data_IF_809275732119
#
_entry.id   IF_809275732119
#
_cell.length_a   1.000
_cell.length_b   1.000
_cell.length_c   1.000
_cell.angle_alpha   90.00
_cell.angle_beta   90.00
_cell.angle_gamma   90.00
#
_symmetry.space_group_name_H-M   'P 1'
#
loop_
_entity.id
_entity.type
_entity.pdbx_description
1 polymer ?
#
# COMPACT_ATOMS: atom_id res chain seq x y z
N UNK A 1 22.31 19.58 12.69
CA UNK A 1 22.08 18.36 12.28
C UNK A 1 20.12 17.98 12.53
N UNK A 2 20.08 17.37 12.12
CA UNK A 2 18.44 17.08 12.97
C UNK A 2 19.42 15.29 13.53
N UNK A 3 18.73 15.50 14.91
CA UNK A 3 19.41 13.43 16.07
C UNK A 3 18.66 12.33 15.00
N UNK A 4 19.69 11.09 15.03
CA UNK A 4 18.95 9.86 14.47
C UNK A 4 18.57 9.39 15.50
N UNK A 5 17.51 9.08 14.77
CA UNK A 5 16.53 7.49 15.58
C UNK A 5 16.93 6.69 16.51
N UNK A 6 17.99 6.22 16.89
CA UNK A 6 18.61 5.71 17.66
C UNK A 6 18.65 6.90 19.17
N UNK A 7 18.90 7.91 19.22
CA UNK A 7 19.33 8.72 19.58
C UNK A 7 18.00 9.31 20.86
N UNK A 8 16.88 9.21 19.66
CA UNK A 8 15.09 9.44 20.23
C UNK A 8 15.32 7.86 21.05
N UNK A 9 15.64 7.10 20.68
CA UNK A 9 14.85 5.86 21.18
C UNK A 9 15.81 5.67 23.09
N UNK A 10 16.83 6.06 22.99
CA UNK A 10 17.83 6.14 24.52
C UNK A 10 16.90 6.72 25.24
N UNK A 11 16.36 8.47 24.92
CA UNK A 11 15.54 9.50 26.07
C UNK A 11 14.30 8.84 26.30
N UNK A 12 13.84 7.83 26.19
CA UNK A 12 12.23 7.07 26.44
C UNK A 12 12.98 5.72 27.44
N UNK A 13 14.12 5.73 28.19
CA UNK A 13 14.35 4.68 28.86
C UNK A 13 14.52 5.03 30.78
N UNK A 14 14.79 6.49 30.66
CA UNK A 14 15.18 6.97 31.74
C UNK A 14 14.64 7.93 32.93
N UNK A 15 13.49 7.19 33.19
CA UNK A 15 12.70 7.60 34.28
C UNK A 15 11.86 6.20 35.07
N UNK A 16 13.21 5.85 35.78
CA UNK A 16 12.81 5.11 36.99
C UNK A 16 13.99 5.24 37.60
N UNK A 17 13.78 5.47 38.83
CA UNK A 17 15.35 5.89 39.61
C UNK A 17 15.77 4.58 40.46
N UNK A 18 16.92 4.43 40.78
CA UNK A 18 17.33 3.96 41.93
C UNK A 18 19.55 4.31 41.60
N UNK A 19 19.91 5.11 42.74
CA UNK A 19 21.34 5.60 42.88
C UNK A 19 22.03 4.67 44.08
N UNK A 20 22.82 4.41 43.11
CA UNK A 20 24.60 4.15 44.23
C UNK A 20 25.56 4.28 43.16
N UNK A 21 26.80 5.02 44.20
CA UNK A 21 27.87 5.48 43.28
C UNK A 21 28.66 4.32 42.79
N UNK A 22 29.56 4.31 41.77
CA UNK A 22 30.94 4.73 41.53
C UNK A 22 32.07 3.88 41.71
N UNK A 23 33.10 4.22 39.99
CA UNK A 23 34.26 4.38 39.99
C UNK A 23 34.72 3.61 38.95
N UNK A 24 35.57 4.52 38.00
CA UNK A 24 37.31 3.85 37.66
C UNK A 24 37.41 3.46 36.56
N UNK A 25 37.47 3.98 35.16
CA UNK A 25 38.41 3.75 34.43
C UNK A 25 39.58 2.55 34.29
N UNK A 26 39.69 2.24 33.03
CA UNK A 26 40.77 2.04 31.79
C UNK A 26 40.74 0.97 30.78
N UNK A 27 40.77 1.64 29.13
CA UNK A 27 41.83 1.05 28.51
C UNK A 27 43.09 1.81 28.42
N UNK A 28 43.96 0.66 27.60
CA UNK A 28 44.27 0.01 26.36
C UNK A 28 45.35 -1.23 26.58
N UNK A 29 45.23 -2.23 25.66
CA UNK A 29 46.52 -2.34 24.58
C UNK A 29 46.11 -3.42 23.67
N UNK A 30 46.95 -2.76 22.64
CA UNK A 30 46.44 -3.88 20.88
C UNK A 30 47.47 -4.86 20.47
N UNK A 31 47.55 -5.60 19.77
CA UNK A 31 47.90 -6.87 18.69
C UNK A 31 48.41 -8.08 19.18
N UNK A 32 48.86 -8.76 18.50
CA UNK A 32 48.86 -8.88 17.03
C UNK A 32 48.18 -9.83 16.25
N UNK A 33 47.83 -9.99 14.95
CA UNK A 33 47.39 -10.94 13.86
C UNK A 33 47.98 -12.33 13.42
N UNK A 34 47.37 -13.48 14.18
CA UNK A 34 47.73 -15.12 13.34
C UNK A 34 46.79 -15.61 12.72
N UNK A 35 47.27 -16.69 11.56
CA UNK A 35 46.44 -17.30 10.76
C UNK A 35 44.94 -17.93 10.52
N UNK A 36 44.36 -17.98 9.35
CA UNK A 36 43.22 -18.65 9.77
C UNK A 36 43.48 -19.75 9.34
N UNK A 37 42.37 -20.72 9.88
CA UNK A 37 42.41 -22.28 10.00
C UNK A 37 40.92 -23.04 9.03
N UNK A 38 40.78 -24.13 8.36
CA UNK A 38 40.07 -24.23 7.21
C UNK A 38 38.96 -24.67 7.61
N UNK A 39 38.26 -24.51 6.07
CA UNK A 39 36.94 -24.64 6.29
C UNK A 39 36.19 -26.48 6.78
N UNK A 40 35.54 -26.46 7.63
CA UNK A 40 34.77 -27.48 8.27
C UNK A 40 32.98 -27.52 7.99
N UNK A 41 32.57 -28.35 6.97
CA UNK A 41 31.01 -28.73 7.00
C UNK A 41 30.50 -28.78 8.63
N UNK A 42 29.49 -28.07 8.49
CA UNK A 42 27.54 -27.99 8.95
C UNK A 42 28.02 -28.48 10.61
N UNK A 43 26.99 -27.07 10.92
CA UNK A 43 26.05 -27.32 12.30
C UNK A 43 25.13 -26.56 12.12
N UNK A 44 23.96 -26.84 12.01
CA UNK A 44 22.90 -25.99 12.05
C UNK A 44 22.51 -24.90 13.71
N UNK A 45 22.53 -23.75 12.95
CA UNK A 45 22.79 -22.40 14.07
C UNK A 45 21.33 -21.92 13.94
N UNK A 46 20.00 -22.64 14.47
CA UNK A 46 18.79 -22.02 14.56
C UNK A 46 18.84 -20.33 14.90
N UNK A 47 17.58 -19.71 13.85
CA UNK A 47 17.33 -18.19 13.90
C UNK A 47 16.85 -18.03 15.18
N UNK A 48 17.28 -16.89 15.52
CA UNK A 48 16.54 -16.61 17.19
C UNK A 48 15.00 -16.00 17.40
N UNK A 49 14.34 -16.31 16.86
CA UNK A 49 13.05 -16.41 16.88
C UNK A 49 12.04 -17.34 17.11
N UNK A 50 11.66 -17.87 18.59
CA UNK A 50 11.06 -19.11 18.47
C UNK A 50 9.64 -18.89 17.44
N UNK A 51 9.16 -19.72 16.91
CA UNK A 51 8.03 -20.17 15.84
C UNK A 51 7.46 -20.19 16.96
N UNK A 52 6.15 -19.77 16.72
CA UNK A 52 4.48 -19.94 17.20
C UNK A 52 4.20 -21.70 17.95
N UNK A 53 4.55 -22.40 18.96
CA UNK A 53 3.18 -23.36 19.28
C UNK A 53 2.17 -23.08 18.74
N UNK A 54 1.41 -23.35 17.90
CA UNK A 54 0.52 -22.83 16.76
C UNK A 54 -0.46 -21.74 17.15
N UNK A 55 -1.53 -22.21 18.05
CA UNK A 55 -2.71 -21.55 18.09
C UNK A 55 -2.34 -20.37 19.43
N UNK A 56 -1.80 -20.56 20.84
CA UNK A 56 -2.10 -19.57 21.12
C UNK A 56 -0.82 -18.35 21.21
N UNK A 57 -0.07 -18.60 20.29
CA UNK A 57 0.82 -17.59 20.25
C UNK A 57 0.10 -16.24 18.50
N UNK A 58 -0.43 -17.65 17.95
CA UNK A 58 -1.69 -16.89 16.66
C UNK A 58 -2.65 -16.15 17.51
N UNK A 59 -3.46 -16.24 18.22
CA UNK A 59 -4.45 -15.60 18.95
C UNK A 59 -3.68 -14.21 20.10
N UNK A 60 -2.78 -14.39 20.39
CA UNK A 60 -2.14 -13.77 20.79
C UNK A 60 -1.61 -12.48 20.08
N UNK A 61 -1.07 -12.88 18.57
CA UNK A 61 -0.78 -12.26 17.61
C UNK A 61 -1.67 -11.12 16.85
N UNK A 62 -2.70 -11.96 17.07
CA UNK A 62 -4.23 -11.94 16.58
C UNK A 62 -4.32 -10.50 17.52
N UNK A 63 -4.41 -10.87 18.73
CA UNK A 63 -5.10 -9.63 19.85
C UNK A 63 -4.02 -8.86 19.84
N UNK A 64 -3.24 -9.28 19.52
CA UNK A 64 -1.73 -7.22 19.57
C UNK A 64 -1.99 -6.52 18.42
N UNK A 65 -2.34 -7.69 17.16
CA UNK A 65 -2.26 -6.56 16.08
C UNK A 65 -3.43 -5.70 15.68
N UNK A 66 -4.98 -6.63 16.90
CA UNK A 66 -6.31 -5.91 16.65
C UNK A 66 -5.89 -4.69 17.67
N UNK A 67 -5.29 -4.70 18.26
CA UNK A 67 -4.89 -3.10 19.78
C UNK A 67 -4.24 -2.52 18.41
N UNK A 68 -3.11 -2.69 17.65
CA UNK A 68 -2.91 -1.72 17.02
C UNK A 68 -3.55 -1.27 15.94
N UNK A 69 -4.41 -2.22 15.29
CA UNK A 69 -5.48 -1.31 14.57
C UNK A 69 -6.61 -0.91 15.14
N UNK A 70 -6.83 -0.66 16.00
CA UNK A 70 -8.03 0.11 16.84
C UNK A 70 -7.67 1.48 17.69
N UNK A 71 -5.83 1.45 17.48
CA UNK A 71 -5.11 2.62 18.04
C UNK A 71 -4.99 3.50 16.51
N UNK A 72 -4.57 3.05 15.52
CA UNK A 72 -4.72 3.79 14.52
C UNK A 72 -5.81 3.87 13.51
N UNK A 73 -7.13 3.27 13.88
CA UNK A 73 -8.04 3.41 13.31
C UNK A 73 -8.71 5.27 13.10
N UNK A 74 -8.14 5.57 14.23
CA UNK A 74 -9.10 6.62 14.44
C UNK A 74 -7.95 8.16 14.39
N UNK A 75 -6.55 7.79 13.81
CA UNK A 75 -6.05 8.85 13.22
C UNK A 75 -6.37 8.70 11.55
N UNK A 76 -7.10 7.66 10.93
CA UNK A 76 -7.56 7.61 9.47
C UNK A 76 -8.44 8.79 9.44
N UNK A 77 -8.15 10.05 8.33
CA UNK A 77 -8.91 11.10 7.98
C UNK A 77 -9.57 10.68 7.01
N UNK A 78 -10.40 11.07 6.65
CA UNK A 78 -11.36 10.39 4.91
C UNK A 78 -12.23 11.82 4.78
N UNK A 79 -11.25 12.94 5.14
CA UNK A 79 -11.97 14.03 4.67
C UNK A 79 -10.84 14.52 3.45
N UNK A 80 -11.13 15.90 2.32
CA UNK A 80 -10.20 16.31 1.66
C UNK A 80 -8.76 17.42 2.21
N UNK A 81 -9.41 17.91 3.36
CA UNK A 81 -8.87 19.21 4.21
C UNK A 81 -7.13 19.12 3.87
N UNK A 82 -6.46 17.60 4.35
CA UNK A 82 -5.57 18.21 4.29
C UNK A 82 -4.41 17.09 3.16
N UNK A 83 -5.41 16.92 2.34
CA UNK A 83 -4.58 16.89 0.52
C UNK A 83 -3.24 17.89 0.39
N UNK A 84 -2.57 17.64 -0.19
CA UNK A 84 -1.36 18.44 -0.67
C UNK A 84 -1.83 19.17 -1.86
N UNK A 85 -2.30 19.01 -2.56
CA UNK A 85 -3.33 19.45 -3.97
C UNK A 85 -4.87 19.73 -3.72
N UNK A 86 -5.28 20.39 -4.72
CA UNK A 86 -6.23 21.26 -4.85
C UNK A 86 -7.16 20.22 -6.10
N UNK A 87 -8.29 20.17 -4.78
CA UNK A 87 -9.64 19.19 -5.53
C UNK A 87 -10.24 19.63 -6.80
N UNK A 88 -10.92 19.61 -7.91
CA UNK A 88 -11.17 20.42 -8.97
C UNK A 88 -12.69 20.14 -8.42
N UNK A 89 -13.34 20.97 -7.24
CA UNK A 89 -14.61 20.78 -6.48
C UNK A 89 -15.34 21.58 -7.49
N UNK A 90 -14.89 22.45 -8.81
CA UNK A 90 -15.73 23.09 -9.67
C UNK A 90 -15.58 22.33 -10.91
N UNK A 91 -15.47 21.50 -11.21
CA UNK A 91 -14.98 20.27 -12.56
C UNK A 91 -16.41 19.64 -12.54
N UNK A 92 -17.30 19.92 -13.21
CA UNK A 92 -18.47 18.95 -13.68
C UNK A 92 -18.51 17.09 -13.07
N UNK A 93 -17.57 16.41 -13.90
CA UNK A 93 -16.74 15.61 -14.40
C UNK A 93 -16.77 14.93 -12.56
N UNK A 94 -15.72 15.38 -11.94
CA UNK A 94 -15.11 15.19 -10.42
C UNK A 94 -15.93 15.63 -9.51
N UNK A 95 -16.93 16.28 -9.91
CA UNK A 95 -18.06 16.71 -8.84
C UNK A 95 -19.11 15.60 -8.83
N UNK A 96 -19.13 15.07 -10.20
CA UNK A 96 -20.07 14.23 -10.50
C UNK A 96 -19.87 12.75 -9.84
N UNK A 97 -18.59 12.57 -9.95
CA UNK A 97 -18.00 11.43 -9.65
C UNK A 97 -18.10 11.54 -7.58
N UNK A 98 -17.30 12.69 -7.77
CA UNK A 98 -16.93 12.75 -5.67
C UNK A 98 -18.73 12.49 -5.36
N UNK A 99 -19.83 13.15 -5.99
CA UNK A 99 -21.09 13.34 -5.43
C UNK A 99 -21.81 11.92 -5.44
N UNK A 100 -21.89 10.94 -5.46
CA UNK A 100 -22.56 9.54 -5.72
C UNK A 100 -23.12 9.31 -4.20
N UNK A 101 -23.71 10.02 -3.02
CA UNK A 101 -24.16 10.21 -2.37
C UNK A 101 -25.63 10.48 -2.05
N UNK A 102 -26.40 11.24 -3.34
CA UNK A 102 -28.03 11.50 -4.32
C UNK A 102 -28.60 9.95 -4.58
N UNK A 103 -29.12 9.29 -4.15
CA UNK A 103 -29.81 8.32 -5.34
C UNK A 103 -31.17 8.79 -6.10
N UNK A 104 -30.98 9.98 -6.33
CA UNK A 104 -31.89 10.48 -7.41
C UNK A 104 -31.72 11.11 -8.78
N UNK A 105 -30.06 10.71 -9.37
CA UNK A 105 -29.60 11.06 -10.43
C UNK A 105 -29.38 10.18 -11.61
N UNK A 106 -29.42 11.02 -12.77
CA UNK A 106 -29.10 10.25 -14.01
C UNK A 106 -27.40 10.55 -14.72
N UNK A 107 -27.16 9.62 -15.62
CA UNK A 107 -25.72 9.68 -16.41
C UNK A 107 -25.41 10.63 -16.85
N UNK A 108 -23.98 10.61 -17.29
CA UNK A 108 -23.69 12.15 -17.48
C UNK A 108 -22.77 11.26 -18.85
N UNK A 109 -21.83 12.14 -19.93
CA UNK A 109 -21.23 11.47 -21.38
C UNK A 109 -20.10 11.25 -21.13
N UNK A 110 -19.16 10.70 -20.85
CA UNK A 110 -17.79 9.95 -20.52
C UNK A 110 -16.80 10.63 -21.69
N UNK A 111 -17.37 10.85 -22.44
CA UNK A 111 -16.30 11.84 -23.49
C UNK A 111 -14.91 12.55 -22.68
N UNK A 112 -15.34 13.28 -22.21
CA UNK A 112 -14.66 14.42 -21.84
C UNK A 112 -13.21 13.94 -20.87
N UNK A 113 -11.98 14.06 -21.46
CA UNK A 113 -11.02 13.26 -20.43
C UNK A 113 -11.04 14.63 -19.16
N UNK A 114 -10.19 13.83 -18.12
CA UNK A 114 -9.52 14.34 -17.01
C UNK A 114 -9.38 16.21 -16.92
N UNK A 115 -10.21 16.49 -15.57
CA UNK A 115 -9.89 17.77 -14.38
C UNK A 115 -8.44 18.12 -14.75
N UNK A 116 -7.95 19.41 -15.07
CA UNK A 116 -6.94 19.85 -14.63
C UNK A 116 -7.07 19.77 -13.01
N UNK A 117 -6.24 18.76 -12.10
CA UNK A 117 -5.60 19.09 -10.56
C UNK A 117 -4.28 19.74 -10.42
N UNK A 118 -5.22 21.49 -10.29
CA UNK A 118 -3.66 22.10 -9.66
C UNK A 118 -2.50 21.63 -8.48
N UNK A 119 -1.46 21.34 -8.61
CA UNK A 119 -0.94 20.15 -7.50
C UNK A 119 -0.56 19.12 -7.63
N UNK A 120 -1.26 18.59 -8.18
CA UNK A 120 -1.55 17.11 -8.18
C UNK A 120 -0.24 16.21 -9.25
N UNK A 121 0.78 16.71 -9.88
CA UNK A 121 1.66 16.03 -10.41
C UNK A 121 2.57 14.67 -10.43
N UNK A 122 2.71 14.05 -9.22
CA UNK A 122 3.58 12.72 -9.02
C UNK A 122 2.11 12.06 -8.59
N UNK A 123 1.98 11.10 -8.89
CA UNK A 123 0.84 9.83 -7.94
C UNK A 123 1.63 8.47 -8.26
N UNK A 124 1.23 7.67 -7.73
CA UNK A 124 2.24 5.79 -7.40
C UNK A 124 1.08 5.05 -7.05
N UNK A 125 1.28 3.88 -7.89
CA UNK A 125 0.79 2.56 -7.31
C UNK A 125 1.42 1.49 -6.70
N UNK A 126 1.33 1.27 -5.51
CA UNK A 126 1.94 -0.03 -5.13
C UNK A 126 1.37 -1.22 -5.30
N UNK A 127 2.05 -2.66 -5.53
CA UNK A 127 1.62 -4.34 -5.31
C UNK A 127 2.99 -5.09 -4.83
N UNK A 128 2.24 -6.22 -4.26
CA UNK A 128 3.65 -7.23 -3.92
C UNK A 128 2.59 -8.31 -4.27
N UNK A 129 3.77 -8.97 -5.16
CA UNK A 129 3.11 -10.26 -5.66
C UNK A 129 4.44 -11.30 -5.41
N UNK A 130 3.14 -12.49 -4.91
CA UNK A 130 4.48 -13.48 -4.59
C UNK A 130 4.63 -14.55 -5.32
N UNK A 131 6.36 -14.88 -5.11
CA UNK A 131 6.54 -16.36 -5.85
C UNK A 131 5.80 -17.49 -5.02
N UNK A 132 4.98 -18.22 -5.84
CA UNK A 132 3.92 -18.95 -5.68
C UNK A 132 5.07 -20.32 -4.98
N UNK A 133 4.44 -20.61 -3.66
CA UNK A 133 5.05 -22.15 -3.26
C UNK A 133 6.31 -21.85 -2.15
N UNK A 134 6.30 -20.02 -1.89
CA UNK A 134 7.31 -19.74 -1.09
C UNK A 134 7.13 -18.53 -0.21
N UNK A 135 7.95 -18.25 0.97
CA UNK A 135 7.73 -16.99 1.53
C UNK A 135 8.46 -15.64 0.89
N UNK A 136 8.75 -15.91 -0.81
CA UNK A 136 9.46 -14.59 -0.99
C UNK A 136 8.22 -13.67 -2.08
N UNK A 137 8.54 -12.48 -1.57
CA UNK A 137 7.98 -11.74 -2.08
C UNK A 137 8.24 -10.11 -3.08
N UNK A 138 8.30 -9.63 -3.95
CA UNK A 138 8.74 -8.92 -4.57
C UNK A 138 7.43 -7.20 -4.22
N UNK A 139 7.55 -6.33 -3.52
CA UNK A 139 7.04 -5.09 -3.39
C UNK A 139 7.62 -4.40 -4.72
N UNK A 140 6.53 -3.54 -4.88
CA UNK A 140 6.67 -2.92 -6.34
C UNK A 140 5.98 -1.59 -6.21
N UNK A 141 6.02 -0.30 -6.37
CA UNK A 141 5.90 1.07 -7.00
C UNK A 141 6.16 1.36 -8.49
N UNK A 142 5.58 1.87 -8.36
CA UNK A 142 4.86 3.00 -10.12
C UNK A 142 4.48 4.10 -10.16
N UNK A 143 6.02 4.80 -10.51
CA UNK A 143 5.30 6.07 -10.20
C UNK A 143 5.04 6.97 -11.91
N UNK A 144 4.02 7.67 -11.78
CA UNK A 144 3.37 8.53 -12.76
C UNK A 144 3.21 9.90 -12.75
N UNK A 145 3.53 10.76 -14.06
CA UNK A 145 2.95 12.11 -13.82
C UNK A 145 1.69 12.16 -13.94
N UNK A 146 0.68 13.34 -13.37
CA UNK A 146 -0.28 13.76 -13.60
C UNK A 146 -0.90 14.74 -14.08
N UNK A 147 -1.27 15.20 -15.11
CA UNK A 147 -2.66 14.53 -15.09
C UNK A 147 -2.18 13.48 -16.57
N UNK A 148 -0.62 13.55 -17.05
CA UNK A 148 -0.10 12.73 -18.15
C UNK A 148 -0.48 11.49 -18.34
N UNK A 149 -0.52 11.23 -17.23
CA UNK A 149 -0.37 9.66 -16.87
C UNK A 149 0.92 8.74 -17.80
N UNK A 150 2.10 9.30 -17.34
CA UNK A 150 3.19 8.97 -18.38
C UNK A 150 4.10 8.28 -16.69
N UNK A 151 4.18 7.01 -17.19
CA UNK A 151 5.72 6.51 -16.14
C UNK A 151 6.74 6.90 -15.73
N UNK A 152 7.10 7.24 -14.61
CA UNK A 152 8.81 8.52 -14.66
C UNK A 152 9.47 7.36 -13.90
N UNK A 153 9.19 6.74 -13.44
CA UNK A 153 9.98 5.78 -12.13
C UNK A 153 9.23 4.36 -11.39
N UNK A 154 10.23 3.50 -11.89
CA UNK A 154 9.73 2.56 -10.88
C UNK A 154 10.51 1.87 -9.52
N UNK A 155 10.49 0.76 -8.77
CA UNK A 155 11.59 0.26 -7.65
C UNK A 155 10.67 -0.67 -7.21
N UNK A 156 11.75 -1.64 -7.63
CA UNK A 156 10.75 -3.31 -6.43
C UNK A 156 11.51 -3.50 -5.47
N UNK A 157 11.38 -4.11 -4.28
CA UNK A 157 11.67 -4.28 -3.07
C UNK A 157 11.60 -6.25 -3.14
N UNK A 158 12.89 -6.59 -2.83
CA UNK A 158 12.73 -8.48 -2.85
C UNK A 158 12.75 -8.36 -1.68
N UNK A 159 12.05 -9.33 -0.75
CA UNK A 159 11.42 -9.43 0.65
C UNK A 159 10.85 -11.14 0.96
N UNK A 160 11.15 -11.49 1.60
CA UNK A 160 10.67 -12.92 2.39
C UNK A 160 9.82 -12.24 3.33
N UNK A 161 8.42 -13.06 3.03
CA UNK A 161 7.40 -12.48 4.01
C UNK A 161 7.29 -13.24 5.35
N UNK A 162 8.17 -12.94 6.32
CA UNK A 162 7.47 -14.05 7.95
C UNK A 162 6.45 -14.12 8.61
N UNK A 163 5.25 -13.29 7.91
CA UNK A 163 4.07 -13.24 9.03
C UNK A 163 2.97 -13.69 7.99
N UNK A 164 1.93 -14.87 8.86
CA UNK A 164 1.19 -15.56 8.31
C UNK A 164 0.68 -14.45 7.29
N UNK A 165 -0.08 -15.22 6.47
CA UNK A 165 -1.59 -14.31 5.91
C UNK A 165 -2.84 -14.44 6.63
N UNK A 166 -3.42 -13.54 7.50
CA UNK A 166 -4.91 -13.39 8.58
C UNK A 166 -5.22 -12.49 7.49
N UNK A 167 -6.41 -12.83 7.22
CA UNK A 167 -7.43 -11.95 6.77
C UNK A 167 -7.70 -10.69 7.95
N UNK A 168 -7.97 -9.78 7.41
CA UNK A 168 -8.58 -8.33 7.89
C UNK A 168 -7.15 -7.75 8.52
N UNK A 169 -5.80 -8.19 8.65
CA UNK A 169 -4.78 -8.37 9.23
C UNK A 169 -3.36 -8.32 8.10
N UNK A 170 -4.16 -8.21 6.85
CA UNK A 170 -2.55 -7.55 5.99
C UNK A 170 -1.66 -7.01 5.27
N UNK A 171 -1.81 -5.65 6.58
CA UNK A 171 -1.32 -4.59 6.58
C UNK A 171 0.39 -4.92 7.45
N UNK A 172 0.28 -6.03 7.94
CA UNK A 172 1.23 -6.13 9.10
C UNK A 172 1.88 -6.68 8.15
N UNK A 173 1.86 -7.45 7.23
CA UNK A 173 2.74 -8.23 6.29
C UNK A 173 3.51 -7.29 5.35
N UNK A 174 2.46 -6.03 4.75
CA UNK A 174 2.78 -5.90 3.52
C UNK A 174 3.58 -4.33 3.84
N UNK A 175 2.80 -3.63 4.80
CA UNK A 175 3.10 -1.90 5.05
C UNK A 175 4.56 -2.02 5.31
N UNK A 176 5.46 -3.04 6.07
CA UNK A 176 6.93 -3.01 6.12
C UNK A 176 7.64 -3.00 5.08
N UNK A 177 7.75 -4.01 3.86
CA UNK A 177 8.22 -4.07 2.85
C UNK A 177 7.96 -2.34 2.10
N UNK A 178 6.57 -2.18 1.84
CA UNK A 178 6.44 -1.01 0.97
C UNK A 178 6.89 0.32 2.05
N UNK A 179 7.44 0.08 3.03
CA UNK A 179 7.75 1.75 3.86
C UNK A 179 9.10 1.91 3.45
N UNK A 180 9.98 0.26 3.11
CA UNK A 180 11.13 0.15 2.65
C UNK A 180 11.23 0.97 0.70
N UNK A 181 10.41 0.37 0.06
CA UNK A 181 10.18 0.85 -0.88
C UNK A 181 9.99 2.64 -0.84
N UNK A 182 9.07 3.05 0.04
CA UNK A 182 9.01 5.09 -0.14
C UNK A 182 10.28 5.29 0.65
N UNK A 183 10.73 4.41 1.81
CA UNK A 183 12.09 5.48 2.24
C UNK A 183 13.72 5.18 1.28
N UNK A 184 13.59 4.63 0.07
CA UNK A 184 14.70 4.56 -0.86
C UNK A 184 14.07 5.51 -2.14
N UNK A 185 12.96 5.38 -2.32
CA UNK A 185 12.32 6.31 -3.10
C UNK A 185 12.29 7.75 -2.79
N UNK A 186 12.87 8.49 -1.46
CA UNK A 186 12.52 9.26 -0.70
C UNK A 186 13.96 10.19 -0.83
N UNK A 187 15.11 8.60 -0.63
CA UNK A 187 16.46 8.88 -0.47
C UNK A 187 16.88 9.08 -2.01
N UNK A 188 16.70 8.18 -3.13
CA UNK A 188 17.42 8.03 -4.44
C UNK A 188 16.59 9.10 -5.08
N UNK A 189 15.12 9.46 -5.22
CA UNK A 189 14.14 9.74 -6.28
C UNK A 189 13.68 10.97 -5.13
N UNK A 190 13.85 11.85 -4.46
CA UNK A 190 13.21 12.82 -3.60
C UNK A 190 11.71 13.48 -4.79
N UNK A 191 12.41 14.32 -5.77
CA UNK A 191 11.33 14.55 -6.69
C UNK A 191 10.36 13.66 -7.13
N UNK A 192 10.44 12.61 -7.30
CA UNK A 192 9.68 11.30 -7.59
C UNK A 192 8.37 10.83 -6.39
N UNK A 193 9.12 11.48 -5.52
CA UNK A 193 8.31 11.02 -4.00
C UNK A 193 6.01 11.22 -4.48
N UNK A 194 5.34 10.25 -4.43
CA UNK A 194 3.89 10.54 -4.58
C UNK A 194 3.13 11.62 -3.71
N UNK A 195 2.52 12.25 -4.39
CA UNK A 195 1.56 12.88 -3.78
C UNK A 195 0.42 12.23 -2.89
N UNK A 196 0.09 11.07 -3.80
CA UNK A 196 -1.01 10.45 -3.92
C UNK A 196 -0.73 8.71 -3.87
N UNK A 197 -0.97 7.90 -3.23
CA UNK A 197 -0.62 6.77 -3.23
C UNK A 197 -2.07 5.66 -3.73
N UNK A 198 -2.34 5.10 -4.79
CA UNK A 198 -2.84 3.85 -5.28
C UNK A 198 -2.42 2.55 -4.38
N UNK A 199 -2.79 1.39 -3.21
CA UNK A 199 -2.59 0.37 -2.88
C UNK A 199 -3.63 -0.31 -3.25
N UNK A 200 -3.05 -1.64 -3.72
CA UNK A 200 -3.32 -2.66 -4.04
C UNK A 200 -4.31 -3.45 -2.49
N UNK A 201 -5.36 -3.12 -2.38
CA UNK A 201 -6.08 -3.81 -1.18
C UNK A 201 -7.01 -2.44 -0.64
N UNK A 202 -7.52 -2.79 0.86
CA UNK A 202 -8.69 -1.98 1.14
C UNK A 202 -8.20 -0.89 2.03
N UNK A 203 -8.58 0.18 2.18
CA UNK A 203 -8.19 0.85 3.46
C UNK A 203 -9.77 1.16 4.29
N UNK A 204 -10.52 2.21 3.85
CA UNK A 204 -11.70 2.77 4.87
C UNK A 204 -12.85 1.11 5.20
N UNK A 205 -12.34 0.01 3.67
CA UNK A 205 -13.54 -0.90 3.76
C UNK A 205 -12.80 -1.98 3.99
N UNK A 206 -12.79 -1.98 5.58
CA UNK A 206 -12.28 -2.72 6.56
C UNK A 206 -13.05 -3.11 7.71
N UNK A 207 -13.65 -4.16 8.39
CA UNK A 207 -14.34 -4.40 9.86
C UNK A 207 -14.05 -2.92 10.99
N UNK A 208 -12.40 -2.76 10.74
CA UNK A 208 -12.40 -1.64 11.70
C UNK A 208 -11.75 -0.62 11.07
N UNK A 209 -11.97 -0.12 9.88
CA UNK A 209 -11.84 1.26 8.68
C UNK A 209 -10.52 1.13 9.10
N UNK A 210 -9.70 0.02 8.81
CA UNK A 210 -7.98 0.44 9.14
C UNK A 210 -7.45 -0.73 7.86
N UNK A 211 -7.82 -0.94 6.89
CA UNK A 211 -7.00 -1.75 6.16
C UNK A 211 -5.17 -1.64 5.83
N UNK A 212 -5.04 -1.97 4.26
CA UNK A 212 -3.65 -1.31 4.28
C UNK A 212 -3.32 -0.35 3.71
N UNK A 213 -4.39 -0.24 3.16
CA UNK A 213 -3.97 1.65 2.47
C UNK A 213 -4.52 2.58 3.53
N UNK A 214 -4.85 2.63 4.61
CA UNK A 214 -5.16 3.13 6.07
C UNK A 214 -3.90 3.59 6.98
N UNK A 215 -3.13 2.26 7.23
CA UNK A 215 -2.55 1.75 7.81
C UNK A 215 -0.79 2.33 7.31
N UNK A 216 -0.50 2.29 6.01
CA UNK A 216 0.45 2.54 5.20
C UNK A 216 -0.36 4.22 5.07
N UNK A 217 -1.08 5.05 5.09
CA UNK A 217 -1.47 6.35 4.66
C UNK A 217 -1.06 6.82 6.30
N UNK A 218 -1.33 6.72 7.00
CA UNK A 218 -0.94 7.19 8.88
C UNK A 218 0.31 6.92 9.20
N UNK A 219 0.92 5.92 8.67
CA UNK A 219 2.37 5.69 9.15
C UNK A 219 3.03 6.86 8.57
N UNK A 220 2.57 6.78 7.07
CA UNK A 220 3.74 7.80 5.96
C UNK A 220 3.32 9.57 6.36
N UNK A 221 2.18 9.33 6.39
CA UNK A 221 1.93 11.24 6.20
C UNK A 221 1.00 11.19 5.24
N UNK A 222 1.23 10.26 4.31
CA UNK A 222 0.77 10.63 2.60
C UNK A 222 -1.01 10.24 2.47
N UNK A 223 -1.68 10.95 1.38
CA UNK A 223 -2.82 10.73 0.91
C UNK A 223 -2.57 9.12 0.38
N UNK A 224 -3.57 8.32 0.27
CA UNK A 224 -3.73 6.61 0.09
C UNK A 224 -4.87 6.57 -0.19
N UNK A 225 -5.20 5.88 -1.03
CA UNK A 225 -6.49 5.29 -1.53
C UNK A 225 -6.30 3.49 -1.75
N UNK A 226 -7.32 2.88 -0.98
CA UNK A 226 -7.14 1.54 -1.28
C UNK A 226 -8.10 0.79 -2.35
N UNK A 227 -7.40 0.18 -3.31
CA UNK A 227 -8.27 -0.54 -4.41
C UNK A 227 -7.71 -1.97 -4.57
N UNK A 228 -9.09 -2.42 -4.04
CA UNK A 228 -9.46 -4.07 -4.17
C UNK A 228 -10.46 -4.63 -5.01
N UNK A 229 -9.48 -6.19 -5.82
CA UNK A 229 -10.32 -6.85 -6.45
C UNK A 229 -10.91 -7.95 -6.30
N UNK A 230 -11.36 -8.02 -5.07
CA UNK A 230 -12.59 -8.41 -4.69
C UNK A 230 -13.31 -7.58 -3.14
N UNK A 231 -14.72 -8.26 -2.73
CA UNK A 231 -15.41 -7.48 -2.07
C UNK A 231 -14.75 -8.52 -0.63
N UNK A 232 -13.97 -7.77 0.23
CA UNK A 232 -13.66 -7.90 1.24
C UNK A 232 -15.50 -8.01 2.20
N UNK A 233 -15.06 -9.32 2.74
CA UNK A 233 -16.82 -9.93 4.12
C UNK A 233 -17.11 -8.75 5.00
N UNK A 234 -17.82 -7.60 4.98
CA UNK A 234 -18.12 -6.98 5.93
C UNK A 234 -19.99 -7.38 6.28
N UNK A 235 -20.26 -6.90 7.43
CA UNK A 235 -21.40 -7.32 7.39
C UNK A 235 -22.58 -6.52 6.56
N UNK A 236 -23.89 -6.93 5.47
CA UNK A 236 -24.30 -6.33 5.55
C UNK A 236 -23.85 -5.90 4.02
N UNK A 237 -22.76 -6.31 3.37
CA UNK A 237 -22.42 -6.48 2.25
C UNK A 237 -22.39 -7.50 1.33
N UNK A 238 -23.03 -8.36 0.31
CA UNK A 238 -23.44 -9.38 -0.26
C UNK A 238 -22.88 -9.06 -1.62
N UNK A 239 -22.13 -9.83 -2.61
CA UNK A 239 -21.81 -9.92 -4.06
C UNK A 239 -23.04 -9.40 -4.82
N UNK A 240 -24.55 -10.41 -4.42
CA UNK A 240 -25.07 -10.26 -5.03
C UNK A 240 -25.83 -9.15 -5.06
N UNK A 241 -26.24 -8.26 -3.95
CA UNK A 241 -26.77 -7.04 -3.69
C UNK A 241 -25.87 -5.70 -4.15
N UNK A 242 -24.63 -6.37 -4.60
CA UNK A 242 -23.56 -5.25 -5.60
C UNK A 242 -23.67 -5.92 -6.83
N UNK A 243 -24.16 -6.64 -7.24
CA UNK A 243 -24.37 -6.90 -8.79
C UNK A 243 -25.26 -6.36 -8.98
N UNK A 244 -26.83 -6.56 -8.48
CA UNK A 244 -27.92 -5.96 -8.52
C UNK A 244 -27.96 -4.41 -8.71
N UNK A 245 -27.28 -3.57 -7.42
CA UNK A 245 -26.99 -2.55 -7.61
C UNK A 245 -25.81 -1.95 -9.04
N UNK A 246 -24.76 -2.63 -9.33
CA UNK A 246 -24.07 -2.36 -10.29
C UNK A 246 -25.18 -2.40 -11.92
N UNK A 247 -26.09 -3.20 -11.73
CA UNK A 247 -27.37 -3.42 -12.94
C UNK A 247 -28.09 -2.19 -13.13
N UNK A 248 -28.83 -1.75 -12.04
CA UNK A 248 -29.60 -0.56 -11.59
C UNK A 248 -28.27 0.28 -12.03
N UNK A 249 -27.60 0.76 -11.27
CA UNK A 249 -26.80 1.93 -11.71
C UNK A 249 -26.38 1.85 -13.61
N UNK A 250 -26.34 0.63 -13.82
CA UNK A 250 -26.33 0.55 -15.50
C UNK A 250 -27.37 1.53 -16.53
N UNK A 251 -28.58 1.25 -15.85
CA UNK A 251 -29.72 1.77 -16.28
C UNK A 251 -29.98 3.30 -16.39
N UNK A 252 -29.53 3.58 -15.41
CA UNK A 252 -29.11 5.06 -15.11
C UNK A 252 -28.02 5.23 -15.49
N UNK A 253 -27.00 5.16 -16.31
CA UNK A 253 -25.58 5.41 -16.98
C UNK A 253 -24.57 5.15 -16.32
N UNK A 254 -24.32 5.18 -14.86
CA UNK A 254 -23.58 5.32 -14.21
C UNK A 254 -22.80 4.10 -13.99
N UNK A 255 -21.25 3.65 -13.71
CA UNK A 255 -20.39 2.51 -13.27
C UNK A 255 -19.90 2.51 -11.87
N UNK A 256 -20.48 3.55 -11.03
CA UNK A 256 -20.15 3.67 -9.57
C UNK A 256 -21.13 3.88 -8.98
N UNK A 257 -20.94 3.12 -7.90
CA UNK A 257 -21.84 2.88 -6.71
C UNK A 257 -21.81 2.67 -5.47
N UNK A 258 -22.12 3.41 -4.63
CA UNK A 258 -21.68 3.29 -2.95
C UNK A 258 -22.11 2.27 -2.29
N UNK A 259 -20.70 1.83 -1.34
CA UNK A 259 -21.28 0.32 -0.66
C UNK A 259 -21.69 1.16 0.37
N UNK A 260 -23.33 1.00 0.69
CA UNK A 260 -23.54 0.50 2.02
C UNK A 260 -24.18 0.38 2.75
N UNK A 261 -24.54 -0.15 4.03
CA UNK A 261 -25.11 -1.04 4.95
C UNK A 261 -25.91 -0.04 6.05
N UNK A 262 -26.97 -0.85 6.86
CA UNK A 262 -27.64 -0.43 7.87
C UNK A 262 -26.71 0.10 8.88
N UNK A 263 -25.60 -0.55 9.46
CA UNK A 263 -24.97 -0.27 10.43
C UNK A 263 -23.58 1.15 9.93
N UNK A 264 -23.35 1.37 8.52
CA UNK A 264 -22.46 1.93 8.17
C UNK A 264 -22.53 2.67 6.62
N UNK A 265 -23.07 4.29 7.17
CA UNK A 265 -23.47 4.67 6.09
C UNK A 265 -22.51 4.86 4.78
N UNK A 266 -21.29 4.83 4.87
CA UNK A 266 -20.64 4.72 3.57
C UNK A 266 -19.06 3.73 4.11
N UNK A 267 -18.68 2.77 3.31
CA UNK A 267 -17.78 2.03 3.51
C UNK A 267 -16.57 2.10 2.30
N UNK A 268 -17.24 2.74 1.05
CA UNK A 268 -16.52 2.70 -0.54
C UNK A 268 -17.37 2.97 -1.28
N UNK A 269 -16.81 2.71 -2.30
CA UNK A 269 -17.77 2.64 -3.59
C UNK A 269 -16.78 1.12 -4.57
N UNK A 270 -17.81 0.77 -5.14
CA UNK A 270 -18.29 -0.30 -6.00
C UNK A 270 -18.32 0.06 -7.36
N UNK A 271 -17.18 -0.11 -8.52
CA UNK A 271 -16.83 0.80 -9.79
C UNK A 271 -16.74 -0.32 -10.91
N UNK A 272 -17.57 -0.24 -11.75
CA UNK A 272 -17.31 -1.11 -13.11
C UNK A 272 -16.03 -0.18 -14.26
N UNK A 273 -14.82 -0.23 -13.86
CA UNK A 273 -13.79 0.59 -14.41
C UNK A 273 -13.23 -0.41 -15.79
N UNK A 274 -12.96 0.42 -17.08
CA UNK A 274 -12.33 -0.24 -18.17
C UNK A 274 -13.95 -0.25 -19.01
N UNK A 275 -13.81 -0.63 -20.13
CA UNK A 275 -14.77 -0.78 -21.32
C UNK A 275 -15.10 -2.13 -21.02
N UNK A 276 -14.56 -2.94 -20.87
CA UNK A 276 -15.09 -4.67 -21.23
C UNK A 276 -14.98 -5.84 -19.77
N UNK A 277 -14.96 -5.07 -18.86
CA UNK A 277 -14.92 -6.06 -17.59
C UNK A 277 -16.07 -5.97 -16.99
N UNK A 278 -16.99 -7.19 -16.91
CA UNK A 278 -17.68 -7.48 -15.85
C UNK A 278 -17.32 -7.61 -14.31
N UNK A 279 -16.37 -7.89 -13.71
CA UNK A 279 -15.72 -7.89 -12.92
C UNK A 279 -15.19 -6.47 -12.08
N UNK A 280 -15.75 -6.56 -11.17
CA UNK A 280 -15.93 -4.49 -10.52
C UNK A 280 -14.60 -4.23 -9.72
N UNK A 281 -14.15 -3.59 -9.44
CA UNK A 281 -13.02 -3.04 -8.68
C UNK A 281 -13.82 -2.56 -7.57
N UNK A 282 -13.15 -2.46 -5.87
CA UNK A 282 -13.78 -2.04 -4.71
C UNK A 282 -12.88 -0.47 -4.08
N UNK A 283 -13.43 0.20 -4.19
CA UNK A 283 -12.13 1.72 -3.73
C UNK A 283 -12.74 2.28 -2.16
N UNK A 284 -12.23 2.40 -1.42
CA UNK A 284 -12.04 3.07 -0.46
C UNK A 284 -10.86 4.49 -0.18
N UNK A 285 -11.32 5.52 0.42
CA UNK A 285 -10.20 5.89 1.40
C UNK A 285 -9.12 5.05 2.22
N UNK A 286 -7.57 5.69 1.84
CA UNK A 286 -6.84 5.21 3.32
C UNK A 286 -6.73 6.40 4.06
N UNK A 287 -6.05 7.62 3.44
CA UNK A 287 -5.82 8.80 4.62
C UNK A 287 -6.06 9.56 3.81
N UNK A 288 -6.47 11.36 4.25
CA UNK A 288 -6.46 12.04 4.05
C UNK A 288 -7.19 12.49 2.23
N UNK A 289 -8.13 11.66 2.43
CA UNK A 289 -8.90 12.06 1.24
C UNK A 289 -9.93 11.63 1.40
N UNK A 290 -10.99 12.13 0.58
CA UNK A 290 -12.80 11.63 1.04
C UNK A 290 -13.00 10.63 0.29
N UNK A 291 -14.25 9.67 0.52
CA UNK A 291 -15.02 8.92 0.05
C UNK A 291 -15.16 9.39 -2.34
N UNK A 292 -15.95 10.38 -1.66
CA UNK A 292 -15.69 10.99 -3.38
C UNK A 292 -14.54 10.95 -4.25
N UNK A 293 -13.66 11.73 -3.32
CA UNK A 293 -12.17 11.95 -3.98
C UNK A 293 -11.80 11.18 -4.45
N UNK A 294 -11.38 10.21 -3.64
CA UNK A 294 -10.63 8.51 -3.69
C UNK A 294 -11.46 7.58 -4.96
N UNK A 295 -12.86 8.04 -5.03
CA UNK A 295 -13.69 6.88 -5.97
C UNK A 295 -13.56 7.44 -7.19
N UNK A 296 -13.30 9.20 -7.57
CA UNK A 296 -13.19 10.07 -8.95
C UNK A 296 -11.80 9.90 -9.25
N UNK A 297 -10.61 9.88 -8.28
CA UNK A 297 -8.90 9.79 -8.68
C UNK A 297 -8.73 8.51 -9.24
N UNK A 298 -9.26 7.30 -8.81
CA UNK A 298 -9.15 6.04 -9.01
C UNK A 298 -10.01 5.65 -10.54
N UNK A 299 -11.19 6.54 -10.71
CA UNK A 299 -11.87 6.11 -11.91
C UNK A 299 -11.05 6.69 -13.25
N UNK A 300 -10.42 8.18 -12.82
CA UNK A 300 -10.11 9.17 -14.26
C UNK A 300 -8.59 8.05 -14.60
N UNK A 301 -7.92 7.27 -13.42
CA UNK A 301 -6.46 7.19 -13.44
C UNK A 301 -6.71 4.91 -13.86
N UNK A 302 -8.21 4.73 -14.11
CA UNK A 302 -8.51 4.00 -14.75
C UNK A 302 -8.91 3.68 -16.57
N UNK A 303 -8.15 3.20 -17.10
CA UNK A 303 -7.90 3.07 -18.49
C UNK A 303 -8.73 1.66 -18.87
N UNK A 304 -8.52 0.64 -18.00
CA UNK A 304 -8.49 -0.85 -17.98
C UNK A 304 -9.27 -1.35 -16.58
N UNK A 305 -9.30 -2.31 -16.23
CA UNK A 305 -10.29 -2.78 -14.84
C UNK A 305 -9.38 -2.37 -13.92
N UNK A 306 -8.10 -2.76 -13.47
CA UNK A 306 -7.32 -2.03 -12.56
C UNK A 306 -6.42 -0.44 -12.58
N UNK A 307 -6.75 0.27 -12.24
CA UNK A 307 -6.21 1.48 -12.14
C UNK A 307 -4.44 1.03 -12.18
N UNK A 308 -4.06 2.29 -13.43
CA UNK A 308 -2.87 2.43 -14.91
C UNK A 308 -1.82 2.16 -13.30
N UNK A 309 -1.84 3.20 -12.38
CA UNK A 309 -0.34 2.62 -11.17
C UNK A 309 -0.62 1.57 -10.76
N UNK A 310 -1.80 0.95 -10.20
CA UNK A 310 -1.54 -0.48 -9.65
C UNK A 310 -0.90 -1.67 -10.54
N UNK A 311 -1.99 -1.45 -11.81
CA UNK A 311 -1.20 -2.17 -12.98
C UNK A 311 -0.08 -2.49 -13.53
N UNK A 312 0.43 -1.27 -13.32
CA UNK A 312 2.04 -1.36 -14.26
C UNK A 312 2.86 -1.73 -12.63
N UNK A 313 2.38 -1.33 -11.49
CA UNK A 313 3.54 -2.30 -10.30
C UNK A 313 3.17 -3.60 -10.23
N UNK A 314 2.31 -4.23 -10.38
CA UNK A 314 1.65 -5.77 -10.39
C UNK A 314 2.52 -6.28 -11.50
N UNK A 315 2.31 -5.64 -13.13
CA UNK A 315 2.93 -5.94 -14.27
C UNK A 315 4.29 -6.37 -14.02
N UNK A 316 4.84 -5.22 -13.15
CA UNK A 316 6.46 -5.12 -13.01
C UNK A 316 6.86 -6.19 -11.95
N UNK A 317 6.67 -6.64 -11.26
CA UNK A 317 6.54 -7.66 -10.18
C UNK A 317 6.40 -8.78 -10.26
N UNK A 318 5.21 -8.93 -11.20
CA UNK A 318 5.06 -10.22 -11.71
C UNK A 318 6.57 -10.46 -12.99
N UNK A 319 6.53 -10.09 -13.58
CA UNK A 319 7.26 -10.06 -14.86
C UNK A 319 9.37 -10.55 -14.57
N UNK A 320 9.14 -9.80 -12.92
CA UNK A 320 10.32 -10.13 -12.74
C UNK A 320 10.81 -11.05 -11.79
N UNK A 321 9.54 -11.68 -10.91
CA UNK A 321 9.29 -13.16 -10.55
C UNK A 321 9.31 -13.83 -11.59
N UNK A 322 9.13 -13.76 -12.44
CA UNK A 322 8.88 -14.93 -13.89
C UNK A 322 10.59 -14.87 -14.98
N UNK A 323 10.93 -13.57 -14.61
CA UNK A 323 12.44 -13.46 -15.50
C UNK A 323 13.28 -14.27 -14.30
N UNK A 324 13.41 -14.15 -13.43
CA UNK A 324 14.47 -14.64 -12.00
C UNK A 324 14.19 -16.28 -11.84
N UNK A 325 12.68 -16.86 -11.57
CA UNK A 325 12.28 -17.82 -11.46
C UNK A 325 13.45 -18.55 -12.90
N UNK A 326 13.29 -18.06 -14.22
CA UNK A 326 13.41 -18.34 -14.93
C UNK A 326 15.34 -19.13 -15.42
N UNK A 327 15.97 -17.87 -14.65
CA UNK A 327 17.49 -17.66 -14.81
C UNK A 327 18.21 -18.54 -13.81
N UNK A 328 17.76 -18.41 -12.37
CA UNK A 328 18.67 -18.87 -11.14
C UNK A 328 18.02 -19.69 -10.07
N UNK A 329 17.18 -20.27 -10.37
CA UNK A 329 15.76 -21.13 -9.80
C UNK A 329 15.16 -20.11 -8.68
N UNK A 330 14.56 -20.91 -7.45
CA UNK A 330 13.70 -20.29 -6.46
C UNK A 330 14.84 -19.60 -5.93
N UNK A 331 16.14 -20.12 -5.70
CA UNK A 331 16.92 -19.18 -4.49
C UNK A 331 17.69 -17.78 -5.21
N UNK A 332 17.85 -17.14 -6.05
CA UNK A 332 18.02 -15.59 -6.74
C UNK A 332 16.84 -14.78 -5.62
N UNK A 333 15.80 -15.05 -5.53
CA UNK A 333 15.02 -14.04 -5.07
C UNK A 333 15.55 -13.82 -3.74
N UNK A 334 15.76 -15.16 -3.05
CA UNK A 334 16.11 -14.73 -1.32
C UNK A 334 17.24 -13.89 -0.71
N UNK A 335 17.62 -12.95 -1.47
CA UNK A 335 18.24 -11.79 -1.33
C UNK A 335 17.61 -10.65 -0.93
N UNK A 336 17.19 -10.36 0.07
CA UNK A 336 16.77 -8.88 0.07
C UNK A 336 17.34 -7.47 -0.26
N UNK A 337 16.51 -6.98 -1.41
CA UNK A 337 17.69 -6.09 -2.69
C UNK A 337 16.63 -5.27 -2.95
N UNK A 338 17.08 -3.81 -3.83
CA UNK A 338 16.08 -2.78 -4.53
C UNK A 338 16.81 -2.67 -5.64
N UNK A 339 15.67 -2.83 -6.84
CA UNK A 339 15.92 -3.09 -8.03
C UNK A 339 15.42 -1.32 -8.20
N UNK A 340 16.33 -0.36 -8.85
CA UNK A 340 15.68 1.21 -9.32
C UNK A 340 15.63 0.82 -10.86
N UNK A 341 14.79 1.17 -11.53
CA UNK A 341 14.68 1.36 -12.99
C UNK A 341 13.99 2.97 -13.22
N UNK A 342 14.96 3.86 -13.70
CA UNK A 342 14.74 5.12 -13.84
C UNK A 342 14.41 4.74 -15.57
N UNK A 343 13.29 5.56 -15.60
CA UNK A 343 12.67 5.86 -17.17
C UNK A 343 13.30 5.97 -18.05
N UNK A 344 14.10 5.65 -19.15
CA UNK A 344 14.92 6.32 -19.92
C UNK A 344 13.89 6.51 -20.97
N UNK A 345 13.39 6.96 -21.92
CA UNK A 345 12.21 7.51 -23.14
C UNK A 345 12.38 6.16 -23.98
N UNK A 346 10.80 5.13 -23.62
CA UNK A 346 10.68 4.11 -24.25
C UNK A 346 11.24 4.36 -25.57
N UNK A 347 11.92 3.47 -26.00
CA UNK A 347 12.08 2.36 -27.38
C UNK A 347 11.16 2.34 -27.60
N UNK A 348 10.47 2.52 -28.65
CA UNK A 348 9.13 2.36 -29.54
C UNK A 348 9.81 1.21 -30.37
N UNK A 349 9.74 -0.27 -30.07
CA UNK A 349 9.54 -1.10 -31.21
C UNK A 349 8.24 -1.71 -31.48
N UNK A 350 8.51 -0.75 -33.02
CA UNK A 350 7.46 -1.26 -34.13
C UNK A 350 6.64 -2.22 -34.13
#
# INVERSE_FOLDING_TARGET
MPLSWADRARALKSEDGTAVASTSAAQPSALPAEPAPPAKALSSSTPMFPLPSDEENLEATRTKWLNIQRKMAPKVIVNDEHTPFQLPTHDPTFCRIASNADPSWSPPDYSRRSPSLPQLSIIAGIDISFVDGTDLAVASIAVFSFPEMKLLGTLMHHCVMQLPYICTFLAFREVPPIEALLDLLQATQPHLYPQLLFVDGNGYHHPRHCGVACHLGVVRGIPTIGVAKDLLAVKGLSREGIADALVAAAKVGTKIVPLVTAECPLWGHVALTGNSTKKPIYISPGHMISFGSAAALTWIVSKMRIPEPIRQADLLSRAYIKSKLKIDGADAIAAPGIEVTVGSAAVARK
#
